data_IF_178962378176
#
_entry.id   IF_178962378176
#
_cell.length_a   1.000
_cell.length_b   1.000
_cell.length_c   1.000
_cell.angle_alpha   90.00
_cell.angle_beta   90.00
_cell.angle_gamma   90.00
#
_symmetry.space_group_name_H-M   'P 1'
#
loop_
_entity.id
_entity.type
_entity.pdbx_description
1 polymer ?
#
# COMPACT_ATOMS: atom_id res chain seq x y z
N UNK A 1 -17.04 -39.93 28.88
CA UNK A 1 -16.27 -40.12 27.87
C UNK A 1 -16.07 -38.71 27.51
N UNK A 2 -14.05 -38.51 26.60
CA UNK A 2 -13.91 -37.48 26.48
C UNK A 2 -14.38 -36.71 25.49
N UNK A 3 -15.01 -35.41 25.72
CA UNK A 3 -14.46 -34.02 24.74
C UNK A 3 -13.31 -33.98 24.99
N UNK A 4 -12.74 -34.41 23.58
CA UNK A 4 -11.63 -33.63 22.75
C UNK A 4 -11.95 -32.64 22.88
N UNK A 5 -11.31 -31.88 23.20
CA UNK A 5 -10.61 -30.09 22.80
C UNK A 5 -9.99 -30.34 21.89
N UNK A 6 -9.84 -30.15 20.44
CA UNK A 6 -9.87 -30.02 19.17
C UNK A 6 -9.27 -28.58 19.50
N UNK A 7 -8.22 -28.27 19.98
CA UNK A 7 -6.96 -26.94 20.20
C UNK A 7 -7.50 -26.45 19.13
N UNK A 8 -7.96 -25.19 18.48
CA UNK A 8 -8.21 -24.26 17.44
C UNK A 8 -7.08 -23.62 16.98
N UNK A 9 -5.91 -24.60 16.59
CA UNK A 9 -4.79 -23.88 15.81
C UNK A 9 -4.87 -24.01 14.58
N UNK A 10 -4.63 -22.53 13.84
CA UNK A 10 -4.94 -22.78 12.39
C UNK A 10 -3.91 -23.60 11.64
N UNK A 11 -4.30 -24.09 10.58
CA UNK A 11 -3.78 -24.57 9.37
C UNK A 11 -2.22 -24.11 9.37
N UNK A 12 -1.03 -24.71 9.12
CA UNK A 12 0.10 -24.33 9.13
C UNK A 12 0.13 -23.59 7.49
N UNK A 13 -0.01 -23.88 7.16
CA UNK A 13 -0.54 -22.62 5.61
C UNK A 13 -0.95 -21.73 5.71
N UNK A 14 -2.14 -21.52 6.35
CA UNK A 14 -2.63 -19.46 7.19
C UNK A 14 -1.69 -19.56 8.04
N UNK A 15 -1.32 -20.38 8.98
CA UNK A 15 -0.13 -19.33 9.71
C UNK A 15 0.90 -19.19 9.51
N UNK A 16 1.85 -19.82 8.24
CA UNK A 16 2.58 -19.12 7.51
C UNK A 16 2.37 -18.06 6.37
N UNK A 17 1.54 -17.78 5.87
CA UNK A 17 0.91 -16.95 5.64
C UNK A 17 0.73 -15.11 6.41
N UNK A 18 0.14 -15.33 7.68
CA UNK A 18 0.16 -14.70 8.67
C UNK A 18 1.05 -14.17 8.97
N UNK A 19 2.37 -14.99 9.29
CA UNK A 19 3.83 -14.99 9.62
C UNK A 19 4.57 -13.59 8.81
N UNK A 20 4.20 -14.06 7.52
CA UNK A 20 4.90 -13.94 6.25
C UNK A 20 4.35 -12.04 5.83
N UNK A 21 3.14 -11.93 6.15
CA UNK A 21 2.49 -10.90 5.88
C UNK A 21 2.70 -9.78 7.25
N UNK A 22 2.98 -10.34 8.89
CA UNK A 22 3.20 -9.22 9.69
C UNK A 22 5.05 -8.99 9.54
N UNK A 23 5.92 -9.90 8.86
CA UNK A 23 6.93 -9.83 8.65
C UNK A 23 7.10 -8.25 7.74
N UNK A 24 6.17 -8.56 6.79
CA UNK A 24 6.45 -7.92 5.06
C UNK A 24 5.80 -6.22 5.84
N UNK A 25 4.51 -6.25 6.63
CA UNK A 25 4.01 -5.47 7.37
C UNK A 25 4.86 -4.30 7.89
N UNK A 26 5.53 -5.34 9.09
CA UNK A 26 7.02 -4.12 9.72
C UNK A 26 7.79 -3.61 9.08
N UNK A 27 8.69 -4.63 8.37
CA UNK A 27 9.25 -4.13 6.98
C UNK A 27 9.03 -2.85 6.18
N UNK A 28 7.62 -2.90 5.45
CA UNK A 28 7.35 -1.79 5.42
C UNK A 28 6.75 -0.43 6.29
N UNK A 29 6.37 -0.77 7.31
CA UNK A 29 6.29 0.51 8.44
C UNK A 29 7.83 0.89 8.86
N UNK A 30 8.88 0.30 8.71
CA UNK A 30 9.92 0.93 9.27
C UNK A 30 10.45 1.54 8.09
N UNK A 31 10.54 0.98 6.64
CA UNK A 31 10.65 2.15 5.51
C UNK A 31 9.90 3.69 5.45
N UNK A 32 9.12 3.25 5.71
CA UNK A 32 7.74 4.61 5.55
C UNK A 32 8.03 5.35 6.46
N UNK A 33 8.77 4.89 8.09
CA UNK A 33 8.86 5.64 9.15
C UNK A 33 9.98 7.01 8.95
N UNK A 34 11.05 6.18 8.25
CA UNK A 34 12.38 6.12 7.23
C UNK A 34 11.99 7.58 6.28
N UNK A 35 10.92 7.41 5.75
CA UNK A 35 10.10 8.06 4.25
C UNK A 35 10.13 9.54 5.63
N UNK A 36 9.25 9.43 6.35
CA UNK A 36 8.16 10.68 6.56
C UNK A 36 9.27 11.06 7.50
N UNK A 37 10.39 10.51 8.05
CA UNK A 37 11.15 11.18 8.90
C UNK A 37 12.09 12.29 7.53
N UNK A 38 13.04 11.78 6.63
CA UNK A 38 13.76 12.10 5.77
C UNK A 38 12.51 13.54 4.93
N UNK A 39 11.31 13.45 5.21
CA UNK A 39 10.16 14.06 3.80
C UNK A 39 10.08 15.58 5.06
N UNK A 40 10.22 15.08 6.43
CA UNK A 40 9.49 16.38 7.28
C UNK A 40 10.70 16.81 7.32
N UNK A 41 12.31 16.68 7.60
CA UNK A 41 13.59 17.15 7.36
C UNK A 41 14.37 17.88 6.48
N UNK A 42 13.59 17.55 5.08
CA UNK A 42 13.65 18.12 4.24
C UNK A 42 12.65 19.43 3.89
N UNK A 43 11.61 19.22 3.80
CA UNK A 43 10.49 20.21 3.71
C UNK A 43 10.87 21.29 4.54
N UNK A 44 11.60 21.00 6.13
CA UNK A 44 11.92 22.21 6.91
C UNK A 44 13.21 22.94 6.08
N UNK A 45 14.26 21.97 6.09
CA UNK A 45 15.56 22.51 5.23
C UNK A 45 15.05 23.65 4.43
N UNK A 46 14.13 23.24 2.97
CA UNK A 46 13.56 23.67 1.99
C UNK A 46 12.70 25.06 2.52
N UNK A 47 11.94 24.99 3.80
CA UNK A 47 11.07 25.93 4.53
C UNK A 47 11.86 26.96 4.78
N UNK A 48 13.14 26.94 6.04
CA UNK A 48 13.94 27.26 6.64
C UNK A 48 14.72 28.15 4.92
N UNK A 49 15.41 27.51 4.29
CA UNK A 49 16.26 28.36 2.99
C UNK A 49 14.78 29.27 2.27
N UNK A 50 14.18 28.94 2.09
CA UNK A 50 13.08 30.14 1.61
C UNK A 50 13.28 31.44 2.16
N UNK A 51 12.58 31.04 3.47
CA UNK A 51 12.83 32.20 4.63
C UNK A 51 14.34 32.97 4.47
N UNK A 52 14.76 32.45 5.00
CA UNK A 52 16.77 33.13 5.00
C UNK A 52 16.74 33.40 3.74
N UNK A 53 16.43 33.16 2.37
CA UNK A 53 16.35 33.73 0.82
C UNK A 53 16.15 35.35 0.86
N UNK A 54 14.08 34.88 1.35
CA UNK A 54 13.66 36.54 1.14
C UNK A 54 14.11 37.23 2.35
N UNK A 55 14.87 37.27 3.55
CA UNK A 55 14.99 37.54 4.55
C UNK A 55 17.01 38.58 3.91
N UNK A 56 17.40 38.43 2.84
CA UNK A 56 18.62 38.26 2.49
C UNK A 56 18.40 39.34 1.35
N UNK A 57 17.40 39.15 0.54
CA UNK A 57 16.99 39.71 -0.60
C UNK A 57 16.48 41.24 0.07
N UNK A 58 15.61 40.83 1.12
CA UNK A 58 15.13 42.34 2.63
C UNK A 58 16.51 43.21 2.67
N UNK A 59 17.70 42.63 3.30
CA UNK A 59 18.99 42.78 3.80
C UNK A 59 19.21 43.75 2.08
N UNK A 60 19.55 43.12 1.02
CA UNK A 60 19.96 43.42 0.53
C UNK A 60 19.24 44.70 -0.34
N UNK A 61 18.18 44.76 -0.55
CA UNK A 61 17.51 45.96 -0.80
C UNK A 61 17.63 47.02 0.12
N UNK A 62 17.88 47.19 1.26
CA UNK A 62 17.95 48.02 2.51
C UNK A 62 19.23 48.83 2.42
N UNK A 63 20.55 47.90 1.90
CA UNK A 63 21.87 48.03 1.67
C UNK A 63 22.18 48.69 0.63
N UNK A 64 21.11 48.39 -0.55
CA UNK A 64 21.44 49.12 -2.06
C UNK A 64 20.63 50.46 -1.64
N UNK A 65 19.85 50.58 -0.93
CA UNK A 65 19.34 51.89 -0.64
C UNK A 65 20.07 52.55 0.47
N UNK A 66 20.83 52.11 1.45
CA UNK A 66 21.43 52.75 2.02
C UNK A 66 23.18 53.68 1.71
N UNK A 67 23.26 52.73 1.05
CA UNK A 67 24.39 52.59 -0.47
C UNK A 67 24.46 54.06 -1.24
N UNK A 68 22.50 54.14 -2.10
CA UNK A 68 22.32 55.12 -2.56
C UNK A 68 22.52 56.56 -1.83
N UNK A 69 21.80 56.41 -1.00
CA UNK A 69 21.40 57.24 0.49
C UNK A 69 22.92 58.35 0.39
N UNK A 70 24.19 57.26 0.81
CA UNK A 70 25.15 58.13 0.99
C UNK A 70 25.83 58.16 -0.18
N UNK A 71 25.49 58.35 -1.27
CA UNK A 71 26.38 58.57 -2.31
C UNK A 71 27.18 57.74 -3.13
N UNK A 72 27.24 56.63 -2.62
CA UNK A 72 28.37 55.66 -2.49
C UNK A 72 29.29 55.68 -1.82
N UNK A 73 29.19 56.38 -0.76
CA UNK A 73 29.92 56.54 0.09
C UNK A 73 30.17 55.47 1.25
N UNK A 74 30.77 54.45 1.69
CA UNK A 74 31.37 53.39 2.50
C UNK A 74 30.82 53.62 4.37
N UNK A 75 30.12 54.53 4.43
CA UNK A 75 29.73 54.55 5.66
C UNK A 75 30.02 53.07 6.82
N UNK A 76 30.33 53.32 8.04
CA UNK A 76 30.27 52.15 8.99
C UNK A 76 28.90 51.66 8.89
N UNK A 77 27.82 52.22 8.63
CA UNK A 77 26.06 51.91 8.62
C UNK A 77 26.27 51.05 7.22
N UNK A 78 26.38 51.41 6.39
CA UNK A 78 26.59 50.43 4.64
C UNK A 78 27.28 50.07 4.99
N UNK A 79 28.28 49.98 5.43
CA UNK A 79 29.21 48.35 5.82
C UNK A 79 28.55 47.34 6.19
N UNK A 80 27.90 47.55 7.39
CA UNK A 80 27.52 47.07 8.45
C UNK A 80 26.08 46.07 7.79
N UNK A 81 25.21 47.17 6.68
CA UNK A 81 24.20 46.65 5.92
C UNK A 81 24.13 45.66 5.25
N UNK A 82 25.80 45.59 4.38
CA UNK A 82 26.17 44.68 3.62
C UNK A 82 26.69 43.82 4.47
N UNK A 83 27.13 43.75 5.56
CA UNK A 83 27.66 42.21 6.12
C UNK A 83 26.73 41.40 6.42
N UNK A 84 25.84 41.97 7.06
CA UNK A 84 24.23 41.72 7.54
C UNK A 84 23.21 40.71 6.30
N UNK A 85 23.24 41.66 4.96
CA UNK A 85 22.91 40.81 4.00
C UNK A 85 23.91 39.50 3.66
N UNK A 86 25.32 39.82 3.39
CA UNK A 86 25.96 38.77 2.98
C UNK A 86 25.78 37.38 4.35
N UNK A 87 25.65 37.58 5.75
CA UNK A 87 25.76 36.40 6.69
C UNK A 87 24.18 35.83 6.54
N UNK A 88 23.13 36.56 6.12
CA UNK A 88 21.59 35.90 5.68
C UNK A 88 21.97 35.21 4.26
N UNK A 89 22.71 35.78 3.44
CA UNK A 89 22.73 35.17 1.67
C UNK A 89 23.22 33.86 2.76
N UNK A 90 25.05 33.95 2.75
CA UNK A 90 25.28 32.41 3.34
C UNK A 90 24.45 31.56 4.18
N UNK A 91 23.41 32.20 5.12
CA UNK A 91 22.91 30.96 5.78
C UNK A 91 22.04 30.35 4.96
N UNK A 92 21.10 31.46 4.25
CA UNK A 92 20.10 30.94 3.14
C UNK A 92 20.81 29.82 2.17
N UNK A 93 21.94 30.11 1.65
CA UNK A 93 22.86 29.12 0.59
C UNK A 93 23.32 27.82 1.63
N UNK A 94 22.99 27.32 2.72
CA UNK A 94 24.07 26.52 3.54
C UNK A 94 22.54 25.80 4.05
N UNK A 95 21.30 26.48 4.40
CA UNK A 95 20.07 25.61 4.21
C UNK A 95 19.67 24.65 2.61
N UNK A 96 20.15 25.73 1.97
CA UNK A 96 19.71 25.09 0.37
C UNK A 96 20.36 23.96 0.16
N UNK A 97 21.75 23.98 0.31
CA UNK A 97 22.61 22.72 0.49
C UNK A 97 22.18 21.45 1.48
N UNK A 98 21.97 21.91 2.35
CA UNK A 98 21.71 20.97 3.37
C UNK A 98 20.42 20.01 2.97
N UNK A 99 19.25 20.90 2.41
CA UNK A 99 17.97 20.21 1.59
C UNK A 99 18.87 19.75 0.47
N UNK A 100 19.80 20.03 -0.64
CA UNK A 100 20.05 19.17 -1.44
C UNK A 100 21.12 17.69 -1.08
N UNK A 101 22.06 18.31 0.20
CA UNK A 101 22.45 16.97 0.14
C UNK A 101 21.12 15.81 1.16
N UNK A 102 20.35 16.28 1.56
CA UNK A 102 19.24 15.34 1.97
C UNK A 102 18.45 14.60 0.94
N UNK A 103 18.27 15.45 -0.50
CA UNK A 103 17.47 14.57 -1.32
C UNK A 103 17.68 13.51 -1.71
N UNK A 104 18.74 13.02 -2.23
CA UNK A 104 19.52 11.76 -2.67
C UNK A 104 18.90 10.37 -1.65
N UNK A 105 18.97 10.83 -0.27
CA UNK A 105 18.50 9.54 1.02
C UNK A 105 17.23 9.57 0.92
N UNK A 106 16.50 10.93 0.34
CA UNK A 106 15.16 11.05 0.50
C UNK A 106 13.93 10.20 -0.70
N UNK A 107 15.04 10.37 -1.71
CA UNK A 107 14.65 9.81 -3.26
C UNK A 107 14.59 8.10 -3.41
N UNK A 108 15.99 7.98 -2.46
CA UNK A 108 15.94 6.17 -1.97
C UNK A 108 15.35 5.71 -1.32
N UNK A 109 14.62 6.26 -0.13
CA UNK A 109 13.63 6.16 1.11
C UNK A 109 12.61 6.10 0.33
N UNK A 110 11.86 7.24 -0.46
CA UNK A 110 10.79 6.75 -1.60
C UNK A 110 10.51 5.11 -2.46
N UNK A 111 11.85 4.95 -2.77
CA UNK A 111 11.50 3.52 -3.93
C UNK A 111 11.64 2.47 -2.80
N UNK A 112 12.47 2.37 -2.05
CA UNK A 112 13.00 1.08 -1.08
C UNK A 112 11.28 1.08 -0.23
N UNK A 113 10.28 2.06 0.34
CA UNK A 113 9.31 1.91 0.57
C UNK A 113 8.30 1.62 -0.64
N UNK A 114 8.86 2.17 -1.77
CA UNK A 114 7.76 1.69 -2.47
C UNK A 114 7.91 -0.27 -3.59
N UNK A 115 8.90 -0.50 -2.68
CA UNK A 115 9.10 -2.26 -2.82
C UNK A 115 8.61 -2.82 -1.83
N UNK A 116 9.03 -2.23 -0.18
CA UNK A 116 8.38 -2.46 0.63
C UNK A 116 6.62 -2.65 0.72
N UNK A 117 6.24 -1.80 0.19
CA UNK A 117 5.16 -1.26 -0.03
C UNK A 117 4.16 -2.65 -0.81
N UNK A 118 4.74 -2.84 -2.42
CA UNK A 118 4.38 -3.94 -2.99
C UNK A 118 4.17 -5.11 -2.86
N UNK A 119 5.51 -5.86 -1.63
CA UNK A 119 5.67 -6.81 -0.92
C UNK A 119 4.53 -7.15 0.38
N UNK A 120 4.18 -6.07 0.87
CA UNK A 120 3.35 -6.00 1.75
C UNK A 120 1.85 -6.12 1.30
N UNK A 121 1.59 -5.40 -0.05
CA UNK A 121 0.12 -5.32 -0.97
C UNK A 121 0.31 -6.95 -0.97
N UNK A 122 1.06 -7.53 -1.83
CA UNK A 122 1.08 -9.05 -2.28
C UNK A 122 0.77 -10.06 -0.58
N UNK A 123 1.49 -9.72 0.22
CA UNK A 123 1.42 -11.05 1.35
C UNK A 123 0.23 -10.64 1.88
N UNK A 124 -0.33 -9.33 2.08
CA UNK A 124 -1.40 -9.25 2.70
C UNK A 124 -2.73 -9.61 2.17
N UNK A 125 -2.76 -9.53 0.36
CA UNK A 125 -3.79 -10.42 -0.29
C UNK A 125 -3.61 -11.81 0.06
N UNK A 126 -2.42 -12.50 -0.07
CA UNK A 126 -2.78 -13.94 0.33
C UNK A 126 -2.73 -14.42 1.79
N UNK A 127 -2.49 -13.52 2.53
CA UNK A 127 -2.90 -13.67 4.48
C UNK A 127 -4.47 -13.44 4.55
N UNK A 128 -5.18 -12.90 3.31
CA UNK A 128 -6.44 -12.34 3.45
C UNK A 128 -7.02 -13.53 3.13
N UNK A 129 -6.90 -13.87 2.01
CA UNK A 129 -7.66 -15.18 1.34
C UNK A 129 -6.86 -16.12 1.46
N UNK A 130 -6.02 -17.02 2.47
CA UNK A 130 -5.80 -17.96 3.34
C UNK A 130 -6.59 -18.03 4.63
N UNK A 131 -6.62 -17.37 5.26
CA UNK A 131 -7.40 -17.07 6.65
C UNK A 131 -8.94 -17.01 6.26
N UNK A 132 -9.38 -16.21 4.92
CA UNK A 132 -10.63 -15.98 4.49
C UNK A 132 -11.50 -17.60 4.32
N UNK A 133 -10.89 -18.06 3.49
CA UNK A 133 -11.02 -19.35 3.01
C UNK A 133 -10.93 -20.85 4.45
N UNK A 134 -10.33 -20.19 5.13
CA UNK A 134 -10.14 -21.67 6.27
C UNK A 134 -11.36 -21.17 6.74
N UNK A 135 -11.58 -19.75 7.51
CA UNK A 135 -13.06 -19.54 7.74
C UNK A 135 -14.10 -19.78 7.53
N UNK A 136 -14.40 -19.41 5.95
CA UNK A 136 -15.50 -19.86 5.40
C UNK A 136 -15.58 -21.49 5.47
N UNK A 137 -14.69 -22.49 5.10
CA UNK A 137 -14.40 -23.84 5.75
C UNK A 137 -14.83 -24.31 6.88
N UNK A 138 -14.29 -23.80 7.85
CA UNK A 138 -14.96 -23.84 9.07
C UNK A 138 -16.30 -23.87 9.41
N UNK A 139 -16.93 -22.63 8.91
CA UNK A 139 -17.95 -21.94 9.35
C UNK A 139 -19.07 -22.52 8.21
N UNK A 140 -18.41 -23.20 7.04
CA UNK A 140 -19.38 -24.26 6.04
C UNK A 140 -19.66 -25.78 7.04
N UNK A 141 -18.63 -25.92 7.08
CA UNK A 141 -18.37 -27.37 7.97
C UNK A 141 -19.32 -27.42 9.62
N UNK A 142 -19.25 -26.15 10.11
CA UNK A 142 -20.30 -26.04 10.65
C UNK A 142 -21.64 -25.90 10.87
N UNK A 143 -22.18 -25.24 9.48
CA UNK A 143 -23.34 -25.55 9.20
C UNK A 143 -23.67 -27.06 9.00
N UNK A 144 -23.78 -26.94 7.58
CA UNK A 144 -23.30 -28.44 6.92
C UNK A 144 -23.56 -29.58 8.19
N UNK A 145 -23.16 -29.59 9.48
CA UNK A 145 -23.58 -30.52 10.26
C UNK A 145 -24.57 -30.74 10.61
N UNK A 146 -25.40 -29.21 11.02
CA UNK A 146 -26.88 -29.18 11.67
C UNK A 146 -27.84 -30.04 10.83
N UNK A 147 -29.03 -29.72 11.05
CA UNK A 147 -30.33 -30.52 10.46
C UNK A 147 -30.78 -29.98 9.10
N UNK A 148 -30.71 -28.53 9.15
CA UNK A 148 -30.70 -28.02 8.52
C UNK A 148 -29.99 -27.65 7.45
N UNK A 149 -28.84 -27.30 7.30
CA UNK A 149 -27.78 -27.57 6.74
C UNK A 149 -27.92 -29.00 5.60
N UNK A 150 -27.91 -30.06 6.59
CA UNK A 150 -27.65 -31.35 5.86
C UNK A 150 -29.11 -31.45 4.80
N UNK A 151 -29.92 -30.62 5.08
CA UNK A 151 -31.43 -30.52 4.76
C UNK A 151 -31.02 -29.74 2.73
N UNK A 152 -30.95 -28.83 3.41
CA UNK A 152 -30.42 -27.83 2.38
C UNK A 152 -29.38 -28.31 1.21
N UNK A 153 -28.42 -29.06 2.06
CA UNK A 153 -27.39 -29.66 0.80
C UNK A 153 -28.29 -31.18 -0.01
N UNK A 154 -29.24 -31.76 0.32
CA UNK A 154 -29.95 -32.70 -0.19
C UNK A 154 -30.74 -31.81 -1.12
N UNK A 155 -31.24 -30.65 -1.15
CA UNK A 155 -32.07 -29.64 -1.53
C UNK A 155 -31.12 -29.35 -2.63
N UNK A 156 -29.81 -28.85 -2.63
CA UNK A 156 -29.26 -28.62 -3.35
C UNK A 156 -28.54 -29.46 -4.92
N UNK A 157 -28.11 -30.35 -3.98
CA UNK A 157 -28.11 -31.72 -4.75
C UNK A 157 -28.92 -32.21 -6.22
N UNK A 158 -30.39 -32.14 -5.17
CA UNK A 158 -31.73 -31.89 -6.29
C UNK A 158 -32.15 -31.22 -7.38
N UNK A 159 -31.38 -30.41 -6.44
CA UNK A 159 -31.74 -28.48 -7.44
C UNK A 159 -30.72 -28.68 -9.09
N UNK A 160 -29.35 -29.22 -8.56
CA UNK A 160 -28.70 -29.64 -9.92
C UNK A 160 -28.84 -30.33 -10.14
N UNK A 161 -29.31 -31.58 -10.07
CA UNK A 161 -29.79 -32.97 -11.22
C UNK A 161 -30.93 -32.41 -12.03
N UNK A 162 -32.04 -31.25 -11.47
CA UNK A 162 -33.07 -31.22 -12.34
C UNK A 162 -32.50 -29.93 -13.33
N UNK A 163 -31.27 -28.91 -13.18
CA UNK A 163 -31.02 -28.40 -14.10
C UNK A 163 -29.89 -29.35 -15.36
N UNK A 164 -29.36 -30.23 -15.24
CA UNK A 164 -29.13 -31.29 -15.67
C UNK A 164 -29.27 -31.33 -16.82
N UNK A 165 -30.76 -31.98 -16.12
CA UNK A 165 -31.97 -33.02 -16.99
C UNK A 165 -32.66 -31.77 -17.67
N UNK A 166 -32.90 -30.33 -17.30
CA UNK A 166 -33.18 -29.44 -18.09
C UNK A 166 -33.08 -29.08 -19.52
N UNK A 167 -30.97 -28.97 -19.24
CA UNK A 167 -30.12 -28.87 -20.48
C UNK A 167 -30.16 -29.84 -21.19
N UNK A 168 -30.12 -31.06 -20.82
CA UNK A 168 -30.26 -32.49 -21.74
C UNK A 168 -31.68 -32.74 -21.85
N UNK A 169 -32.63 -32.53 -22.07
CA UNK A 169 -34.38 -32.20 -22.20
C UNK A 169 -34.51 -30.87 -23.40
N UNK A 170 -33.56 -29.63 -23.35
CA UNK A 170 -34.07 -28.88 -24.28
C UNK A 170 -33.24 -29.09 -25.71
N UNK A 171 -32.45 -29.85 -25.31
CA UNK A 171 -31.13 -30.49 -26.39
C UNK A 171 -30.40 -29.17 -26.90
N UNK A 172 -30.74 -27.93 -26.88
CA UNK A 172 -30.00 -26.81 -27.40
C UNK A 172 -28.10 -26.71 -27.82
N UNK A 173 -28.24 -27.57 -25.74
CA UNK A 173 -26.48 -27.53 -25.80
C UNK A 173 -25.94 -28.49 -26.21
N UNK A 174 -24.66 -28.62 -26.80
CA UNK A 174 -23.52 -29.52 -26.63
C UNK A 174 -24.52 -30.84 -27.35
N UNK A 175 -23.55 -31.33 -28.45
CA UNK A 175 -23.85 -32.87 -29.01
C UNK A 175 -23.89 -33.97 -27.92
N UNK A 176 -24.84 -34.86 -27.07
CA UNK A 176 -25.31 -35.23 -25.88
C UNK A 176 -23.73 -37.22 -26.47
N UNK A 177 -24.28 -37.30 -27.86
CA UNK A 177 -23.45 -38.38 -28.14
C UNK A 177 -22.05 -38.37 -28.05
N UNK A 178 -21.12 -36.97 -27.84
CA UNK A 178 -19.85 -36.85 -27.50
C UNK A 178 -19.31 -36.32 -25.62
N UNK A 179 -17.70 -36.42 -26.33
CA UNK A 179 -17.60 -35.96 -24.18
C UNK A 179 -17.24 -34.99 -24.25
N UNK A 180 -17.10 -33.78 -25.52
CA UNK A 180 -17.01 -32.80 -25.34
C UNK A 180 -18.69 -32.21 -25.16
N UNK A 181 -19.69 -32.33 -26.19
CA UNK A 181 -21.04 -31.81 -25.52
C UNK A 181 -21.49 -32.34 -24.33
N UNK A 182 -20.96 -33.07 -23.45
CA UNK A 182 -21.67 -33.40 -22.26
C UNK A 182 -21.41 -32.46 -21.57
N UNK A 183 -19.43 -32.65 -21.85
CA UNK A 183 -19.40 -31.49 -20.74
C UNK A 183 -19.64 -29.65 -21.12
N UNK A 184 -20.03 -29.56 -22.10
CA UNK A 184 -20.70 -28.38 -22.51
C UNK A 184 -22.42 -28.45 -21.62
N UNK A 185 -23.03 -29.57 -21.76
CA UNK A 185 -23.93 -30.09 -20.80
C UNK A 185 -24.00 -29.46 -19.48
N UNK A 186 -23.49 -30.32 -18.99
CA UNK A 186 -23.05 -30.06 -17.28
C UNK A 186 -21.99 -28.35 -17.11
N UNK A 187 -21.41 -27.83 -17.84
CA UNK A 187 -20.85 -26.33 -17.91
C UNK A 187 -21.94 -25.44 -17.57
N UNK A 188 -23.01 -25.49 -18.66
CA UNK A 188 -24.02 -25.09 -18.68
C UNK A 188 -25.48 -25.00 -17.87
N UNK A 189 -25.61 -26.38 -17.28
CA UNK A 189 -26.21 -26.60 -15.68
C UNK A 189 -25.84 -25.96 -14.34
N UNK A 190 -24.10 -25.80 -14.41
CA UNK A 190 -23.97 -25.75 -13.11
C UNK A 190 -23.95 -24.00 -13.17
N UNK A 191 -23.76 -23.23 -14.56
CA UNK A 191 -24.18 -21.91 -14.75
C UNK A 191 -25.13 -21.65 -14.16
N UNK A 192 -26.62 -22.59 -14.68
CA UNK A 192 -27.25 -22.40 -13.85
C UNK A 192 -27.65 -22.55 -12.23
N UNK A 193 -27.13 -23.36 -11.90
CA UNK A 193 -27.32 -23.41 -10.34
C UNK A 193 -26.41 -22.09 -9.70
N UNK A 194 -24.98 -21.71 -10.06
CA UNK A 194 -24.44 -20.89 -10.06
C UNK A 194 -25.24 -19.73 -9.67
N UNK A 195 -26.05 -19.37 -10.61
CA UNK A 195 -27.13 -18.11 -10.80
C UNK A 195 -28.41 -17.89 -9.52
N UNK A 196 -28.58 -19.33 -9.74
CA UNK A 196 -29.82 -19.72 -8.98
C UNK A 196 -29.41 -19.38 -7.20
N UNK A 197 -28.15 -19.80 -6.67
CA UNK A 197 -27.68 -19.91 -5.82
C UNK A 197 -27.11 -18.36 -5.24
N UNK A 198 -26.15 -17.72 -6.21
CA UNK A 198 -25.61 -16.31 -5.82
C UNK A 198 -27.35 -15.28 -6.06
N UNK A 199 -28.23 -15.74 -6.25
CA UNK A 199 -29.70 -14.83 -6.14
C UNK A 199 -30.17 -15.21 -4.48
N UNK A 200 -29.90 -16.33 -4.21
CA UNK A 200 -30.58 -16.99 -3.02
C UNK A 200 -29.37 -15.73 -1.85
N UNK A 201 -28.07 -16.13 -2.01
CA UNK A 201 -27.17 -15.25 -1.28
C UNK A 201 -27.01 -14.17 -1.28
N UNK A 202 -27.49 -13.35 -2.38
CA UNK A 202 -27.96 -11.93 -2.06
C UNK A 202 -29.15 -11.49 -1.70
N UNK A 203 -30.14 -12.26 -1.11
CA UNK A 203 -31.64 -11.95 -0.82
C UNK A 203 -31.34 -12.23 1.27
N UNK A 204 -30.53 -13.35 1.44
CA UNK A 204 -30.40 -13.40 2.52
C UNK A 204 -29.30 -12.69 3.38
N UNK A 205 -28.12 -12.05 2.12
CA UNK A 205 -26.87 -10.94 2.71
C UNK A 205 -27.78 -9.83 3.27
N UNK A 206 -28.50 -9.52 2.35
CA UNK A 206 -29.58 -8.37 2.78
C UNK A 206 -30.28 -8.05 4.42
N UNK A 207 -30.53 -9.55 4.94
CA UNK A 207 -31.55 -9.32 6.14
C UNK A 207 -30.09 -9.72 7.56
N UNK A 208 -28.23 -9.68 6.89
CA UNK A 208 -27.84 -10.01 8.41
C UNK A 208 -27.13 -8.84 9.03
N UNK A 209 -27.19 -8.81 9.67
CA UNK A 209 -26.85 -7.44 10.56
C UNK A 209 -24.64 -7.58 10.16
N UNK A 210 -24.38 -6.14 10.26
CA UNK A 210 -22.75 -6.27 10.48
C UNK A 210 -22.46 -7.05 11.63
N UNK A 211 -21.54 -8.19 11.47
CA UNK A 211 -21.32 -9.02 12.81
C UNK A 211 -19.85 -8.03 13.59
N UNK A 212 -19.36 -8.68 14.63
CA UNK A 212 -18.15 -7.94 14.98
C UNK A 212 -17.49 -8.39 14.19
N UNK A 213 -16.37 -7.66 13.80
CA UNK A 213 -15.29 -8.07 13.00
C UNK A 213 -13.94 -8.73 13.39
N UNK A 214 -13.90 -10.11 13.67
CA UNK A 214 -12.61 -11.23 14.10
C UNK A 214 -11.62 -10.04 14.16
N UNK A 215 -11.02 -10.06 15.28
CA UNK A 215 -9.49 -9.43 15.72
C UNK A 215 -8.08 -9.86 14.46
N UNK A 216 -8.18 -10.72 13.99
CA UNK A 216 -7.31 -11.21 12.95
C UNK A 216 -7.79 -10.57 11.44
N UNK A 217 -9.13 -10.34 10.77
CA UNK A 217 -9.75 -9.50 9.92
C UNK A 217 -9.28 -8.25 9.90
N UNK A 218 -9.72 -7.76 11.35
CA UNK A 218 -9.23 -6.26 11.71
C UNK A 218 -7.50 -5.99 11.01
N UNK A 219 -6.39 -6.91 11.46
CA UNK A 219 -5.17 -6.95 11.60
C UNK A 219 -4.76 -7.45 10.24
N UNK A 220 -5.72 -7.60 9.20
CA UNK A 220 -5.07 -8.00 7.79
C UNK A 220 -5.86 -6.94 6.83
N UNK A 221 -6.63 -5.63 7.22
CA UNK A 221 -6.74 -4.59 6.85
C UNK A 221 -5.53 -3.88 6.29
N UNK A 222 -5.95 -3.25 4.83
CA UNK A 222 -4.82 -2.42 3.90
C UNK A 222 -4.50 -1.04 4.84
N UNK A 223 -3.24 -0.46 4.98
CA UNK A 223 -2.59 0.15 5.56
C UNK A 223 -2.88 1.40 4.42
N UNK A 224 -3.69 2.64 5.07
CA UNK A 224 -3.77 4.06 4.17
C UNK A 224 -2.16 3.98 3.66
N UNK A 225 -2.04 5.16 2.32
CA UNK A 225 -0.82 5.60 1.89
C UNK A 225 -0.59 6.81 2.90
N UNK A 226 0.55 7.74 2.97
CA UNK A 226 0.94 9.17 3.03
C UNK A 226 0.72 10.07 1.77
N UNK A 227 0.78 10.56 2.26
CA UNK A 227 1.43 11.81 1.41
C UNK A 227 2.88 11.84 0.95
N UNK A 228 3.90 11.07 1.85
CA UNK A 228 5.33 11.20 1.36
C UNK A 228 5.35 10.22 0.27
N UNK A 229 4.66 8.66 0.18
CA UNK A 229 4.55 7.87 -0.50
C UNK A 229 3.67 8.04 -1.80
N UNK A 230 2.76 9.16 -1.91
CA UNK A 230 1.88 9.72 -3.18
C UNK A 230 2.63 10.51 -4.35
N UNK A 231 3.90 11.28 -3.58
CA UNK A 231 4.72 12.29 -4.12
C UNK A 231 6.42 11.20 -4.85
N UNK A 232 5.99 11.73 -6.16
CA UNK A 232 7.60 11.02 -6.85
C UNK A 232 7.42 9.36 -6.90
N UNK A 233 6.08 8.50 -7.16
CA UNK A 233 6.21 7.50 -7.34
C UNK A 233 6.31 7.08 -8.96
N UNK A 234 7.11 6.50 -8.81
CA UNK A 234 7.15 5.62 -10.33
C UNK A 234 6.76 4.46 -9.86
N UNK A 235 5.85 4.08 -11.14
CA UNK A 235 4.87 3.46 -11.36
C UNK A 235 5.00 1.95 -11.48
N UNK A 236 6.48 1.64 -12.11
CA UNK A 236 6.97 0.26 -12.55
C UNK A 236 8.23 0.00 -11.89
N UNK A 237 8.64 -1.04 -11.92
CA UNK A 237 10.18 -1.80 -11.73
C UNK A 237 11.36 -1.48 -11.99
N UNK A 238 11.17 -1.13 -13.45
CA UNK A 238 12.28 -0.74 -14.15
C UNK A 238 12.65 0.99 -13.74
N UNK A 239 11.45 2.07 -13.73
CA UNK A 239 11.65 2.78 -13.34
C UNK A 239 12.17 3.50 -11.57
N UNK A 240 11.30 2.72 -11.09
CA UNK A 240 12.04 2.87 -9.72
C UNK A 240 13.78 1.91 -9.78
N UNK A 241 14.06 1.06 -10.35
CA UNK A 241 15.31 0.68 -9.88
C UNK A 241 16.28 1.60 -10.86
N UNK A 242 15.92 2.49 -12.04
CA UNK A 242 16.63 3.81 -12.12
C UNK A 242 16.58 4.70 -11.37
N UNK A 243 15.50 5.14 -11.11
CA UNK A 243 15.67 5.77 -9.90
C UNK A 243 16.63 5.54 -8.98
N UNK A 244 16.34 4.49 -8.15
CA UNK A 244 17.14 3.75 -7.24
C UNK A 244 18.59 3.92 -7.68
N UNK A 245 19.09 3.53 -8.41
CA UNK A 245 20.64 3.55 -9.35
C UNK A 245 21.05 4.49 -8.85
N UNK A 246 20.24 5.79 -9.81
CA UNK A 246 20.22 7.44 -9.13
C UNK A 246 20.94 8.03 -8.26
N UNK A 247 19.60 7.77 -7.50
CA UNK A 247 19.99 8.22 -6.01
C UNK A 247 20.86 7.48 -5.33
N UNK A 248 21.41 6.44 -5.58
CA UNK A 248 22.86 5.65 -5.01
C UNK A 248 24.23 6.10 -5.58
N UNK A 249 24.21 6.32 -6.78
CA UNK A 249 25.38 7.08 -7.31
C UNK A 249 25.02 8.46 -6.73
N UNK A 250 24.14 9.32 -6.52
CA UNK A 250 24.39 10.81 -5.98
C UNK A 250 24.92 10.38 -4.46
N UNK A 251 24.89 9.40 -3.81
CA UNK A 251 24.77 9.31 -2.54
C UNK A 251 26.55 8.94 -2.54
N UNK A 252 26.61 7.88 -3.22
CA UNK A 252 28.05 7.85 -3.29
C UNK A 252 28.99 8.81 -3.87
N UNK A 253 28.88 9.73 -4.83
CA UNK A 253 29.84 10.95 -4.99
C UNK A 253 29.74 12.37 -4.04
N UNK A 254 28.55 11.86 -3.17
CA UNK A 254 28.79 12.86 -2.31
C UNK A 254 29.14 12.15 -0.97
N UNK A 255 29.47 11.22 -0.52
CA UNK A 255 30.59 10.77 0.21
C UNK A 255 31.88 10.54 -0.19
N UNK A 256 32.22 10.62 -1.33
CA UNK A 256 33.25 10.85 -1.93
C UNK A 256 34.03 12.23 -1.49
N UNK A 257 33.14 13.24 -1.67
CA UNK A 257 33.43 15.04 -1.66
C UNK A 257 33.58 15.34 0.08
N UNK A 258 32.76 14.43 0.41
CA UNK A 258 33.00 14.90 2.44
C UNK A 258 34.22 13.88 2.88
N UNK A 259 34.82 13.71 2.24
CA UNK A 259 36.24 12.33 2.23
C UNK A 259 37.60 12.77 2.39
N UNK A 260 37.50 14.30 0.56
CA UNK A 260 38.25 15.06 0.15
C UNK A 260 38.58 16.04 1.02
#
# INVERSE_FOLDING_TARGET
>A
MSTETQTNTLPEDVAAALVIHDEAKASYLAQRETLITLGKRLEKHRATARAARHESETAGNEWRAAFRDADGELTPEVLKAKRDELDKRELAESYEQLADELEPSYQLAQVETAYARRTYDITQEKATAAYGDHRLAIASAELFATAEGRTWLRLMQRHEAKHLHAVIREDIIGNGATAQGQAERQQAAQGRVERALAKLLDEAAAAVEPAEADPLEQTLQALDLTAYELTGRATNVLALNRQRAEAQALLEQQGQQHSA
#
